data_IF_709625606638
#
_entry.id   IF_709625606638
#
_cell.length_a   1.000
_cell.length_b   1.000
_cell.length_c   1.000
_cell.angle_alpha   90.00
_cell.angle_beta   90.00
_cell.angle_gamma   90.00
#
_symmetry.space_group_name_H-M   'P 1'
#
loop_
_entity.id
_entity.type
_entity.pdbx_description
1 polymer ?
#
# COMPACT_ATOMS: atom_id res chain seq x y z
N UNK A 1 4.59 -39.55 90.47
CA UNK A 1 5.93 -39.91 88.89
C UNK A 1 4.66 -39.81 88.06
N UNK A 2 4.28 -38.97 87.47
CA UNK A 2 3.80 -38.81 86.56
C UNK A 2 4.17 -38.22 85.25
N UNK A 3 4.69 -39.15 84.04
CA UNK A 3 4.82 -38.77 82.85
C UNK A 3 5.27 -37.46 81.97
N UNK A 4 6.71 -37.26 81.84
CA UNK A 4 6.77 -35.82 81.25
C UNK A 4 7.73 -36.55 79.65
N UNK A 5 7.50 -37.96 79.25
CA UNK A 5 7.45 -37.93 77.76
C UNK A 5 6.70 -37.77 77.02
N UNK A 6 5.57 -38.02 77.30
CA UNK A 6 4.46 -37.52 76.13
C UNK A 6 4.55 -36.33 75.47
N UNK A 7 4.63 -35.30 76.83
CA UNK A 7 4.70 -33.67 76.26
C UNK A 7 5.71 -33.60 75.44
N UNK A 8 6.55 -33.95 74.71
CA UNK A 8 8.05 -33.75 74.55
C UNK A 8 7.65 -34.25 72.77
N UNK A 9 6.99 -35.59 72.36
CA UNK A 9 6.90 -36.38 71.29
C UNK A 9 5.60 -35.38 70.57
N UNK A 10 4.51 -34.57 71.44
CA UNK A 10 3.73 -33.71 70.39
C UNK A 10 3.98 -32.31 69.96
N UNK A 11 5.09 -32.00 70.87
CA UNK A 11 5.57 -30.55 70.16
C UNK A 11 6.72 -30.83 69.20
N UNK A 12 7.39 -32.00 69.13
CA UNK A 12 8.31 -32.27 67.98
C UNK A 12 7.45 -32.60 66.48
N UNK A 13 6.08 -33.35 67.18
CA UNK A 13 5.53 -33.60 65.41
C UNK A 13 4.66 -32.13 65.19
N UNK A 14 3.98 -31.83 66.05
CA UNK A 14 3.14 -30.17 65.50
C UNK A 14 4.98 -29.11 64.76
N UNK A 15 5.78 -28.91 65.16
CA UNK A 15 7.18 -28.50 64.58
C UNK A 15 7.25 -28.65 63.30
N UNK A 16 7.06 -30.42 63.13
CA UNK A 16 7.80 -31.18 61.76
C UNK A 16 6.25 -31.20 60.86
N UNK A 17 4.95 -30.71 61.14
CA UNK A 17 3.53 -30.63 60.40
C UNK A 17 4.09 -29.37 60.06
N UNK A 18 4.11 -27.81 60.65
CA UNK A 18 3.73 -26.48 60.33
C UNK A 18 5.62 -26.39 59.24
N UNK A 19 6.36 -27.37 59.36
CA UNK A 19 7.43 -26.78 58.43
C UNK A 19 7.48 -27.68 56.70
N UNK A 20 6.54 -28.71 57.06
CA UNK A 20 6.02 -29.30 56.07
C UNK A 20 5.27 -28.38 54.86
N UNK A 21 4.28 -28.18 55.84
CA UNK A 21 2.95 -26.86 55.15
C UNK A 21 3.76 -25.85 54.70
N UNK A 22 4.70 -25.26 55.34
CA UNK A 22 5.59 -24.09 54.93
C UNK A 22 6.14 -24.29 53.63
N UNK A 23 7.31 -25.21 53.68
CA UNK A 23 8.14 -26.05 52.64
C UNK A 23 7.05 -26.43 51.25
N UNK A 24 5.78 -26.67 51.74
CA UNK A 24 4.98 -26.72 50.26
C UNK A 24 4.27 -25.28 49.77
N UNK A 25 4.30 -24.73 50.92
CA UNK A 25 3.43 -23.25 50.54
C UNK A 25 5.11 -22.77 49.48
N UNK A 26 6.40 -22.71 49.94
CA UNK A 26 7.71 -22.62 49.37
C UNK A 26 7.37 -22.78 47.98
N UNK A 27 7.19 -24.59 47.94
CA UNK A 27 7.18 -24.74 46.54
C UNK A 27 6.34 -24.25 45.39
N UNK A 28 5.10 -24.08 46.04
CA UNK A 28 4.24 -23.33 45.25
C UNK A 28 4.45 -22.06 44.90
N UNK A 29 4.93 -21.16 45.43
CA UNK A 29 5.30 -20.05 45.53
C UNK A 29 6.43 -19.27 43.92
N UNK A 30 6.89 -20.51 44.61
CA UNK A 30 8.10 -20.71 43.60
C UNK A 30 7.57 -21.45 42.21
N UNK A 31 6.50 -22.29 42.10
CA UNK A 31 6.41 -22.81 40.52
C UNK A 31 5.79 -21.94 40.04
N UNK A 32 4.37 -21.14 41.22
CA UNK A 32 3.69 -19.77 40.44
C UNK A 32 4.25 -18.68 39.77
N UNK A 33 5.67 -18.22 40.41
CA UNK A 33 6.77 -17.47 40.17
C UNK A 33 7.08 -18.18 38.76
N UNK A 34 7.70 -19.31 38.50
CA UNK A 34 8.01 -19.93 37.20
C UNK A 34 7.24 -19.84 36.18
N UNK A 35 6.10 -19.96 36.49
CA UNK A 35 5.42 -20.12 35.38
C UNK A 35 4.39 -18.71 34.74
N UNK A 36 4.78 -17.90 36.03
CA UNK A 36 4.49 -16.45 35.66
C UNK A 36 5.67 -15.69 34.72
N UNK A 37 6.17 -15.75 35.57
CA UNK A 37 7.74 -15.49 34.24
C UNK A 37 8.03 -15.99 32.91
N UNK A 38 7.51 -17.38 33.10
CA UNK A 38 7.32 -17.78 32.02
C UNK A 38 6.33 -17.60 30.80
N UNK A 39 5.36 -17.55 31.22
CA UNK A 39 4.13 -16.84 30.83
C UNK A 39 4.50 -15.25 30.33
N UNK A 40 5.21 -14.61 31.04
CA UNK A 40 5.78 -13.11 30.45
C UNK A 40 6.89 -13.18 29.59
N UNK A 41 7.61 -13.95 30.03
CA UNK A 41 9.44 -14.24 28.68
C UNK A 41 8.40 -14.93 27.28
N UNK A 42 7.60 -15.58 27.59
CA UNK A 42 6.80 -16.22 26.24
C UNK A 42 5.77 -15.24 25.46
N UNK A 43 5.48 -14.22 26.10
CA UNK A 43 4.22 -13.06 25.59
C UNK A 43 5.29 -11.99 25.05
N UNK A 44 6.12 -11.61 25.89
CA UNK A 44 7.76 -10.68 25.24
C UNK A 44 7.99 -11.36 23.97
N UNK A 45 8.87 -12.67 23.62
CA UNK A 45 9.04 -13.21 22.97
C UNK A 45 8.23 -13.52 21.86
N UNK A 46 7.13 -14.14 21.68
CA UNK A 46 5.93 -13.48 20.65
C UNK A 46 5.55 -12.23 20.58
N UNK A 47 5.72 -11.41 21.42
CA UNK A 47 5.51 -9.98 21.03
C UNK A 47 6.50 -9.39 20.35
N UNK A 48 7.49 -9.68 20.25
CA UNK A 48 8.81 -9.08 20.19
C UNK A 48 9.04 -10.14 18.61
N UNK A 49 8.63 -10.98 18.72
CA UNK A 49 9.00 -11.91 17.16
C UNK A 49 7.77 -11.36 16.33
N UNK A 50 6.49 -11.21 16.57
CA UNK A 50 5.24 -10.72 15.81
C UNK A 50 5.41 -8.83 15.83
N UNK A 51 6.26 -8.46 16.32
CA UNK A 51 6.25 -6.94 16.08
C UNK A 51 7.72 -6.98 15.38
N UNK A 52 9.09 -7.79 15.83
CA UNK A 52 10.25 -8.02 14.94
C UNK A 52 10.11 -8.25 13.59
N UNK A 53 9.15 -9.34 13.49
CA UNK A 53 8.74 -9.63 12.29
C UNK A 53 7.98 -8.62 11.04
N UNK A 54 7.29 -7.62 11.66
CA UNK A 54 6.53 -6.38 11.21
C UNK A 54 7.21 -5.72 10.27
N UNK A 55 9.01 -5.56 10.76
CA UNK A 55 9.75 -4.54 10.33
C UNK A 55 10.29 -5.32 9.19
N UNK A 56 9.92 -6.43 9.46
CA UNK A 56 11.25 -7.38 8.31
C UNK A 56 11.16 -7.01 6.67
N UNK A 57 9.34 -7.19 6.58
CA UNK A 57 8.96 -7.25 5.57
C UNK A 57 8.38 -6.15 4.66
N UNK A 58 8.59 -4.85 5.10
CA UNK A 58 8.66 -3.46 3.94
C UNK A 58 10.21 -3.78 3.28
N UNK A 59 9.49 -3.47 1.90
CA UNK A 59 10.23 -3.43 0.93
C UNK A 59 11.55 -2.22 1.09
N UNK A 60 12.39 -2.05 1.10
CA UNK A 60 13.52 -0.68 1.03
C UNK A 60 12.47 0.30 0.46
N UNK A 61 12.34 0.21 -1.13
CA UNK A 61 11.50 1.29 -2.30
C UNK A 61 9.93 0.39 -1.94
N UNK A 62 9.35 1.82 -2.69
CA UNK A 62 7.68 0.94 -2.61
C UNK A 62 7.25 2.11 -3.20
N UNK A 63 5.59 1.69 -3.82
CA UNK A 63 4.40 2.61 -4.36
C UNK A 63 3.65 2.21 -4.10
N UNK A 64 3.56 3.43 -3.58
CA UNK A 64 1.91 3.23 -2.56
C UNK A 64 0.95 4.52 -3.61
N UNK A 65 -0.85 3.93 -3.29
CA UNK A 65 -1.36 4.85 -4.32
C UNK A 65 -2.32 5.38 -2.91
N UNK A 66 -2.52 6.37 -2.62
CA UNK A 66 -2.97 7.28 -1.50
C UNK A 66 -4.45 7.84 -2.30
N UNK A 67 -5.70 7.69 -2.62
CA UNK A 67 -7.26 8.16 -2.87
C UNK A 67 -7.56 9.25 -1.89
N UNK A 68 -7.67 10.53 -1.93
CA UNK A 68 -8.51 11.17 -1.10
C UNK A 68 -9.73 11.41 -1.29
N UNK A 69 -10.62 10.60 -0.41
CA UNK A 69 -11.99 10.98 -0.34
C UNK A 69 -12.99 12.06 0.25
N UNK A 70 -14.03 12.34 -0.01
CA UNK A 70 -15.30 13.62 0.50
C UNK A 70 -15.59 12.77 1.64
N UNK A 71 -16.47 13.62 2.06
CA UNK A 71 -16.92 13.16 3.44
C UNK A 71 -18.69 12.25 2.67
N UNK A 72 -18.72 11.70 1.50
CA UNK A 72 -19.77 10.97 1.35
C UNK A 72 -18.60 9.67 0.96
N UNK A 73 -17.45 9.71 0.81
CA UNK A 73 -16.44 8.91 0.61
C UNK A 73 -16.37 8.85 -0.59
N UNK A 74 -16.58 9.63 -1.75
CA UNK A 74 -16.35 9.36 -3.16
C UNK A 74 -15.36 10.15 -3.26
N UNK A 75 -14.18 9.12 -4.59
CA UNK A 75 -13.04 9.45 -4.78
C UNK A 75 -13.09 11.18 -4.94
N UNK A 76 -12.05 12.05 -4.48
CA UNK A 76 -11.74 13.13 -4.99
C UNK A 76 -10.92 13.64 -5.49
N UNK A 77 -9.37 13.02 -4.79
CA UNK A 77 -8.53 12.97 -6.09
C UNK A 77 -7.40 11.85 -5.27
N UNK A 78 -6.45 11.78 -5.98
CA UNK A 78 -5.57 10.62 -5.94
C UNK A 78 -3.65 10.84 -6.17
N UNK A 79 -2.92 10.18 -5.21
CA UNK A 79 -1.61 10.66 -5.25
C UNK A 79 -0.60 9.25 -5.34
N UNK A 80 -0.10 8.88 -6.30
CA UNK A 80 1.65 8.20 -6.11
C UNK A 80 2.56 8.08 -5.26
N UNK A 81 2.66 7.97 -4.17
CA UNK A 81 3.64 8.04 -3.24
C UNK A 81 4.52 6.82 -3.64
N UNK A 82 6.02 7.36 -3.72
CA UNK A 82 7.26 6.69 -4.17
C UNK A 82 7.83 6.82 -2.70
N UNK A 83 8.66 5.78 -2.49
CA UNK A 83 10.01 5.86 -1.68
C UNK A 83 10.86 5.31 -2.16
N UNK A 84 12.10 6.17 -2.12
CA UNK A 84 13.29 5.52 -2.84
C UNK A 84 14.10 4.57 -1.52
N UNK A 85 14.52 3.84 -2.15
CA UNK A 85 15.18 2.66 -1.54
C UNK A 85 16.66 2.60 -0.84
N UNK A 86 17.37 3.63 -1.80
CA UNK A 86 18.80 4.22 -1.19
C UNK A 86 18.94 4.79 0.02
N UNK A 87 18.11 5.90 0.15
CA UNK A 87 17.99 7.11 0.83
C UNK A 87 16.99 7.34 1.97
N UNK A 88 15.60 6.37 1.56
CA UNK A 88 14.69 6.51 2.40
C UNK A 88 13.72 7.60 1.70
N UNK A 89 13.95 8.86 0.37
CA UNK A 89 13.16 9.66 0.74
C UNK A 89 12.17 9.24 0.31
N UNK A 90 11.04 10.24 0.05
CA UNK A 90 9.57 10.21 -0.26
C UNK A 90 9.29 11.05 -1.57
N UNK A 91 8.69 10.53 -2.56
CA UNK A 91 8.05 11.64 -3.98
C UNK A 91 6.86 11.35 -3.56
N UNK A 92 6.38 12.37 -3.78
CA UNK A 92 4.36 12.44 -4.20
C UNK A 92 4.09 12.65 -5.42
N UNK A 93 3.48 12.05 -6.69
CA UNK A 93 2.87 11.85 -7.76
C UNK A 93 1.62 12.64 -7.28
N UNK A 94 1.24 13.86 -8.05
CA UNK A 94 -0.08 14.04 -8.11
C UNK A 94 -0.97 13.43 -9.64
N UNK A 95 -2.04 12.64 -9.32
CA UNK A 95 -2.50 12.06 -10.62
C UNK A 95 -3.68 13.31 -11.01
N UNK A 96 -3.06 13.69 -12.10
CA UNK A 96 -4.89 13.94 -12.43
C UNK A 96 -6.36 13.40 -12.28
N UNK A 97 -7.33 13.93 -12.15
CA UNK A 97 -8.63 13.33 -12.63
C UNK A 97 -8.39 13.00 -14.31
N UNK A 98 -8.39 14.22 -15.05
CA UNK A 98 -8.28 14.05 -16.43
C UNK A 98 -7.29 13.41 -17.36
N UNK A 99 -6.22 12.59 -16.62
CA UNK A 99 -5.34 11.94 -16.59
C UNK A 99 -6.01 10.74 -17.53
N UNK A 100 -5.64 10.46 -18.76
CA UNK A 100 -5.60 9.27 -19.62
C UNK A 100 -5.59 8.13 -19.07
N UNK A 101 -5.87 6.79 -18.84
CA UNK A 101 -5.31 5.69 -18.41
C UNK A 101 -5.83 4.68 -19.58
N UNK A 102 -5.24 3.70 -20.07
CA UNK A 102 -5.28 2.50 -20.66
C UNK A 102 -6.38 1.52 -19.83
N UNK A 103 -7.65 1.73 -20.48
CA UNK A 103 -8.71 0.68 -19.82
C UNK A 103 -8.77 -1.22 -20.34
N UNK A 104 -9.30 -1.99 -20.00
CA UNK A 104 -9.28 -3.24 -19.94
C UNK A 104 -9.15 -3.97 -21.37
N UNK A 105 -10.09 -2.92 -22.20
CA UNK A 105 -10.52 -3.09 -23.32
C UNK A 105 -9.55 -2.54 -24.67
N UNK A 106 -8.99 -1.48 -24.25
CA UNK A 106 -7.94 -0.64 -25.00
C UNK A 106 -8.58 0.30 -25.15
N UNK A 107 -9.61 0.84 -24.43
CA UNK A 107 -10.34 2.11 -24.28
C UNK A 107 -9.51 2.96 -23.59
N UNK A 108 -9.53 4.30 -23.72
CA UNK A 108 -9.04 5.11 -22.91
C UNK A 108 -10.43 5.67 -21.59
N UNK A 109 -10.02 5.44 -20.72
CA UNK A 109 -10.77 5.74 -19.42
C UNK A 109 -9.83 7.34 -18.02
N UNK A 110 -10.53 8.18 -18.00
CA UNK A 110 -10.31 8.91 -17.35
C UNK A 110 -9.77 8.57 -16.06
N UNK A 111 -8.65 9.07 -15.50
CA UNK A 111 -8.77 8.36 -13.75
C UNK A 111 -9.39 9.17 -13.06
N UNK A 112 -10.73 10.49 -13.28
CA UNK A 112 -11.27 10.31 -12.19
C UNK A 112 -12.43 9.19 -12.55
N UNK A 113 -12.68 8.69 -13.25
CA UNK A 113 -13.57 7.73 -13.81
C UNK A 113 -12.83 6.48 -13.27
N UNK A 114 -12.29 6.12 -13.51
CA UNK A 114 -11.00 5.00 -12.22
C UNK A 114 -10.96 4.46 -11.07
N UNK A 115 -11.42 6.01 -10.79
CA UNK A 115 -11.06 6.55 -9.32
C UNK A 115 -12.74 6.15 -8.57
N UNK A 116 -13.80 6.16 -9.51
CA UNK A 116 -14.88 6.49 -9.10
C UNK A 116 -15.48 4.73 -9.13
N UNK A 117 -14.91 4.08 -10.34
CA UNK A 117 -14.94 2.88 -10.11
C UNK A 117 -14.21 1.42 -9.77
N UNK A 118 -13.33 2.12 -8.68
CA UNK A 118 -12.39 1.53 -7.76
C UNK A 118 -11.14 0.62 -9.04
N UNK A 119 -11.34 1.24 -10.05
CA UNK A 119 -10.03 0.32 -11.13
C UNK A 119 -9.16 0.84 -11.21
N UNK A 120 -8.38 2.22 -10.25
CA UNK A 120 -7.44 3.34 -10.85
C UNK A 120 -6.32 2.64 -10.62
N UNK A 121 -6.03 1.70 -9.26
CA UNK A 121 -4.52 0.93 -9.09
C UNK A 121 -4.82 0.29 -10.33
N UNK A 122 -5.68 -0.49 -10.72
CA UNK A 122 -4.62 -1.58 -11.80
C UNK A 122 -5.22 -1.15 -13.47
N UNK A 123 -5.77 0.09 -14.03
CA UNK A 123 -5.46 1.19 -14.84
C UNK A 123 -4.02 1.69 -14.71
N UNK A 124 -4.11 2.59 -13.47
CA UNK A 124 -2.25 3.27 -13.51
C UNK A 124 -1.22 1.92 -13.47
N UNK A 125 -1.74 0.86 -12.93
CA UNK A 125 -0.21 -0.11 -13.19
C UNK A 125 -0.08 -0.87 -14.24
N UNK A 126 -1.18 -0.61 -15.21
CA UNK A 126 -1.19 -0.88 -17.54
C UNK A 126 -0.06 0.67 -17.44
N UNK A 127 -0.78 1.58 -17.37
CA UNK A 127 0.38 3.14 -18.04
C UNK A 127 1.50 2.92 -17.78
N UNK A 128 1.84 2.63 -16.22
CA UNK A 128 3.10 2.91 -15.50
C UNK A 128 3.83 2.03 -15.84
N UNK A 129 3.74 0.65 -15.90
CA UNK A 129 4.29 -0.47 -15.80
C UNK A 129 5.29 -0.93 -14.97
N UNK A 130 4.32 -0.80 -13.74
CA UNK A 130 4.86 -0.87 -12.46
C UNK A 130 3.78 -1.32 -11.17
N UNK A 131 4.48 -2.06 -10.57
CA UNK A 131 3.39 -2.47 -9.25
C UNK A 131 3.19 -1.80 -8.46
N UNK A 132 1.62 -1.36 -8.11
CA UNK A 132 1.23 -0.47 -6.74
C UNK A 132 1.45 -1.58 -5.66
N UNK A 133 2.01 -1.40 -4.75
CA UNK A 133 2.77 -2.36 -3.65
C UNK A 133 1.29 -2.43 -2.31
N UNK A 134 0.58 -0.84 -2.29
CA UNK A 134 -0.21 -0.80 -1.44
C UNK A 134 -1.32 0.32 -1.94
N UNK A 135 -2.98 0.41 -1.55
CA UNK A 135 -3.71 1.68 -1.89
C UNK A 135 -4.31 1.94 -0.49
N UNK A 136 -4.52 3.24 -0.22
CA UNK A 136 -5.60 3.68 0.62
C UNK A 136 -5.99 4.98 0.50
N UNK A 137 -7.41 4.50 1.04
CA UNK A 137 -8.47 5.63 0.89
C UNK A 137 -8.65 6.43 2.29
N UNK A 138 -8.28 7.93 2.04
CA UNK A 138 -7.91 8.63 3.12
C UNK A 138 -9.36 9.54 3.02
N UNK A 139 -9.87 10.04 3.85
CA UNK A 139 -11.05 11.13 3.93
C UNK A 139 -10.24 12.77 4.19
N UNK A 140 -10.43 13.14 3.24
CA UNK A 140 -9.90 14.80 2.70
C UNK A 140 -9.75 16.00 4.16
N UNK A 141 -10.80 15.36 4.98
CA UNK A 141 -10.70 16.13 6.37
C UNK A 141 -9.10 15.95 7.36
N UNK A 142 -8.44 14.32 6.89
CA UNK A 142 -7.17 14.15 7.62
C UNK A 142 -6.05 15.37 7.14
N UNK A 143 -6.16 15.62 5.93
CA UNK A 143 -4.95 16.37 5.31
C UNK A 143 -5.24 18.02 6.47
N UNK A 144 -6.30 18.38 6.74
CA UNK A 144 -6.46 19.43 7.92
C UNK A 144 -5.77 19.23 9.11
N UNK A 145 -5.32 18.42 9.67
CA UNK A 145 -4.72 17.97 10.70
C UNK A 145 -3.23 17.85 10.77
N UNK A 146 -2.85 18.34 9.38
CA UNK A 146 -1.53 17.70 9.15
C UNK A 146 -0.85 19.33 8.95
N UNK A 147 -1.64 20.37 8.24
CA UNK A 147 -1.90 21.76 8.63
C UNK A 147 -1.86 22.86 9.89
N UNK A 148 -0.95 23.36 10.05
CA UNK A 148 -0.84 24.10 11.12
C UNK A 148 -2.29 24.91 11.36
N UNK A 149 -2.90 25.24 12.29
CA UNK A 149 -4.05 26.13 12.84
C UNK A 149 -3.99 27.34 11.82
N UNK A 150 -5.28 27.21 10.51
CA UNK A 150 -6.40 28.74 10.11
C UNK A 150 -5.18 29.18 8.81
N UNK A 151 -4.64 29.16 8.26
CA UNK A 151 -3.88 29.28 6.89
C UNK A 151 -3.22 28.84 6.24
N UNK A 152 -2.66 28.19 5.11
CA UNK A 152 -1.77 28.04 4.07
C UNK A 152 -1.65 28.98 3.05
N UNK A 153 -0.15 29.04 3.24
CA UNK A 153 0.31 30.24 1.64
C UNK A 153 0.33 29.03 0.48
N UNK A 154 0.02 28.89 -0.47
CA UNK A 154 0.01 28.17 -1.75
C UNK A 154 0.91 28.78 -2.50
N UNK A 155 1.88 27.93 -3.47
CA UNK A 155 2.87 28.47 -4.45
C UNK A 155 2.46 27.94 -5.48
N UNK A 156 1.84 28.65 -6.19
CA UNK A 156 1.10 28.36 -7.61
C UNK A 156 2.19 28.69 -8.52
N UNK A 157 2.96 27.96 -10.13
CA UNK A 157 3.66 28.22 -10.85
C UNK A 157 2.70 29.13 -11.88
N UNK A 158 1.15 28.94 -12.35
CA UNK A 158 0.52 30.13 -12.63
C UNK A 158 -0.56 30.22 -12.06
N UNK A 159 -1.58 31.58 -12.63
CA UNK A 159 -2.74 31.54 -11.94
C UNK A 159 -3.91 30.24 -12.49
N UNK A 160 -4.00 29.69 -11.43
CA UNK A 160 -5.13 28.29 -11.45
C UNK A 160 -6.83 29.62 -11.15
N UNK A 161 -7.86 28.96 -11.92
CA UNK A 161 -9.17 29.28 -11.85
C UNK A 161 -9.50 28.20 -11.78
N UNK A 162 -10.61 27.97 -10.85
CA UNK A 162 -11.50 26.67 -10.29
C UNK A 162 -12.84 26.87 -9.68
N UNK A 163 -13.63 26.21 -9.70
CA UNK A 163 -15.18 25.95 -9.59
C UNK A 163 -15.32 25.42 -8.17
N UNK A 164 -15.81 26.37 -7.08
CA UNK A 164 -15.49 25.96 -5.73
C UNK A 164 -16.84 25.90 -4.95
N UNK A 165 -17.84 25.43 -4.66
CA UNK A 165 -19.39 25.76 -4.42
C UNK A 165 -20.08 26.20 -5.71
N UNK A 166 -20.07 25.65 -7.18
CA UNK A 166 -20.60 26.68 -7.82
C UNK A 166 -19.79 28.00 -8.25
N UNK A 167 -19.11 28.37 -7.53
CA UNK A 167 -18.62 29.39 -7.81
C UNK A 167 -17.09 29.80 -8.55
N UNK A 168 -16.72 29.90 -9.62
CA UNK A 168 -15.48 30.34 -10.29
C UNK A 168 -14.61 31.24 -9.05
N UNK A 169 -13.48 30.57 -8.50
CA UNK A 169 -12.31 31.15 -7.95
C UNK A 169 -11.26 31.12 -8.56
N UNK A 170 -10.47 31.78 -8.59
CA UNK A 170 -9.03 32.72 -9.13
C UNK A 170 -8.26 32.52 -7.51
N UNK A 171 -7.17 31.46 -7.98
CA UNK A 171 -5.92 31.63 -7.00
C UNK A 171 -4.41 32.01 -7.74
N UNK A 172 -3.82 32.61 -7.34
CA UNK A 172 -2.36 33.27 -8.11
C UNK A 172 -1.66 32.49 -7.14
N UNK A 173 -0.14 32.72 -7.42
CA UNK A 173 1.15 32.84 -6.44
C UNK A 173 0.90 33.49 -5.42
N UNK A 174 1.68 32.50 -3.83
CA UNK A 174 1.36 33.63 -2.85
C UNK A 174 0.28 33.59 -2.13
N UNK A 175 -1.36 33.32 -3.05
CA UNK A 175 -2.87 33.42 -2.04
C UNK A 175 -2.68 32.45 -1.09
N UNK A 176 -3.15 33.09 0.12
CA UNK A 176 -3.61 32.72 1.35
C UNK A 176 -4.65 31.79 1.42
N UNK A 177 -5.36 30.59 1.68
CA UNK A 177 -6.12 29.51 1.68
C UNK A 177 -6.24 29.09 3.28
N UNK A 178 -7.69 29.21 3.70
CA UNK A 178 -8.45 28.60 4.98
C UNK A 178 -7.84 27.32 5.11
N UNK A 179 -7.31 26.69 6.30
CA UNK A 179 -7.70 24.64 6.01
C UNK A 179 -8.93 24.11 5.88
N UNK A 180 -9.55 25.12 6.34
CA UNK A 180 -11.21 24.73 5.78
C UNK A 180 -11.94 24.14 4.49
N UNK A 181 -10.85 25.33 3.44
CA UNK A 181 -11.16 25.17 2.44
C UNK A 181 -10.53 24.13 1.42
N UNK A 182 -9.84 23.17 2.50
CA UNK A 182 -9.19 22.30 1.63
C UNK A 182 -9.44 21.26 1.06
N UNK A 183 -10.46 20.35 1.68
CA UNK A 183 -11.49 19.92 1.24
C UNK A 183 -12.50 20.29 -0.37
N UNK A 184 -12.70 21.30 0.05
CA UNK A 184 -13.57 21.72 -1.43
C UNK A 184 -12.73 21.76 -2.43
N UNK A 185 -11.10 22.69 -2.09
CA UNK A 185 -10.50 22.69 -3.04
C UNK A 185 -9.95 21.35 -3.82
N UNK A 186 -9.39 20.89 -3.01
CA UNK A 186 -9.18 19.24 -3.75
C UNK A 186 -10.02 18.72 -4.68
N UNK A 187 -11.50 18.69 -4.32
CA UNK A 187 -12.45 18.34 -4.84
C UNK A 187 -12.98 19.13 -5.85
N UNK A 188 -12.33 20.46 -6.00
CA UNK A 188 -13.20 21.12 -7.17
C UNK A 188 -12.87 20.47 -8.89
N UNK A 189 -13.68 20.86 -9.27
CA UNK A 189 -13.81 20.50 -10.60
C UNK A 189 -13.24 21.21 -11.66
N UNK A 190 -12.22 20.69 -12.54
CA UNK A 190 -11.24 21.61 -13.57
C UNK A 190 -11.54 21.39 -14.87
N UNK A 191 -12.85 20.50 -15.07
CA UNK A 191 -13.87 20.87 -16.89
C UNK A 191 -14.08 21.74 -17.36
N UNK A 192 -13.59 22.92 -17.02
CA UNK A 192 -13.51 24.44 -17.48
C UNK A 192 -11.83 24.80 -18.04
N UNK A 193 -11.23 24.18 -18.72
CA UNK A 193 -10.12 25.00 -19.30
C UNK A 193 -8.88 25.00 -17.75
N UNK A 194 -9.13 24.45 -16.88
CA UNK A 194 -8.65 25.01 -15.54
C UNK A 194 -7.68 23.45 -15.29
N UNK A 195 -6.74 24.00 -14.24
CA UNK A 195 -5.52 23.14 -14.26
C UNK A 195 -5.48 22.47 -12.55
N UNK A 196 -6.64 21.68 -12.00
CA UNK A 196 -7.15 21.07 -10.65
C UNK A 196 -5.72 20.41 -10.35
N UNK A 197 -5.06 19.86 -11.30
CA UNK A 197 -3.63 19.21 -10.91
C UNK A 197 -2.67 19.92 -10.40
N UNK A 198 -2.33 21.04 -11.05
CA UNK A 198 -1.54 22.51 -9.98
C UNK A 198 -2.17 23.03 -9.24
N UNK A 199 -3.27 23.17 -8.62
CA UNK A 199 -3.90 23.02 -7.25
C UNK A 199 -3.76 22.22 -6.61
N UNK A 200 -4.09 20.91 -6.99
CA UNK A 200 -3.73 19.99 -5.66
C UNK A 200 -2.20 19.60 -5.34
N UNK A 201 -1.39 20.30 -6.48
CA UNK A 201 0.37 19.69 -6.04
C UNK A 201 0.48 20.77 -5.33
N UNK A 202 -0.02 22.15 -5.67
CA UNK A 202 0.36 23.31 -4.72
C UNK A 202 -0.26 23.01 -3.32
N UNK A 203 -1.27 22.04 -2.95
CA UNK A 203 -1.94 22.31 -1.48
C UNK A 203 -1.16 21.10 -1.08
N UNK A 204 -1.10 20.17 -1.53
CA UNK A 204 0.04 18.88 -0.99
C UNK A 204 1.11 19.54 -0.36
N UNK A 205 1.65 20.40 -1.58
CA UNK A 205 3.06 21.43 -1.46
C UNK A 205 2.79 22.08 0.60
N UNK A 206 2.02 22.42 0.32
CA UNK A 206 1.34 23.75 1.30
C UNK A 206 1.31 22.98 2.92
N UNK A 207 0.24 22.26 2.54
CA UNK A 207 -0.22 21.56 3.56
C UNK A 207 1.37 19.98 4.22
N UNK A 208 2.19 19.86 3.41
CA UNK A 208 3.60 19.18 3.56
C UNK A 208 4.34 19.53 4.29
N UNK A 209 4.44 21.00 3.78
CA UNK A 209 5.61 21.94 4.12
C UNK A 209 5.06 22.42 5.76
N UNK A 210 3.50 22.83 6.05
CA UNK A 210 2.90 23.58 7.37
C UNK A 210 3.66 22.27 7.96
N UNK A 211 3.18 20.56 7.91
CA UNK A 211 3.52 19.82 8.47
C UNK A 211 4.96 19.43 8.67
N UNK A 212 5.57 19.67 8.16
CA UNK A 212 7.03 19.88 8.31
C UNK A 212 7.43 20.71 9.29
N UNK A 213 7.03 21.66 9.90
CA UNK A 213 7.14 22.79 10.64
C UNK A 213 6.86 22.17 12.02
N UNK A 214 5.99 21.79 12.42
CA UNK A 214 5.49 21.14 13.62
C UNK A 214 6.24 20.02 13.83
N UNK A 215 6.44 20.27 15.23
CA UNK A 215 7.01 18.91 16.42
C UNK A 215 6.99 17.80 15.54
N UNK A 216 8.57 17.06 15.96
CA UNK A 216 8.13 15.63 15.76
C UNK A 216 7.02 14.85 16.54
N UNK A 217 6.67 15.14 17.62
CA UNK A 217 5.10 14.55 18.32
C UNK A 217 4.13 15.12 17.56
N UNK A 218 3.78 16.01 17.43
CA UNK A 218 2.71 16.49 16.65
C UNK A 218 2.30 15.96 15.18
N UNK A 219 3.45 16.03 14.81
CA UNK A 219 3.38 15.06 13.11
C UNK A 219 2.84 13.56 13.36
N UNK A 220 3.92 13.09 14.51
CA UNK A 220 3.82 11.23 14.61
C UNK A 220 2.35 11.12 15.00
N UNK A 221 1.86 12.09 15.94
CA UNK A 221 0.17 12.11 16.04
C UNK A 221 -1.22 12.18 14.94
N UNK A 222 -0.06 13.38 13.93
CA UNK A 222 -1.45 13.65 12.62
C UNK A 222 -1.27 12.16 11.99
N UNK A 223 -0.15 11.71 11.70
CA UNK A 223 0.34 10.21 11.16
C UNK A 223 -0.45 9.53 11.73
N UNK A 224 -0.49 8.84 12.97
CA UNK A 224 -1.43 8.09 13.54
C UNK A 224 -2.83 8.00 13.25
N UNK A 225 -3.26 9.06 13.17
CA UNK A 225 -4.68 9.69 13.18
C UNK A 225 -5.05 9.38 11.71
N UNK A 226 -4.14 9.65 11.02
CA UNK A 226 -4.81 9.76 9.14
C UNK A 226 -4.23 8.07 9.20
N UNK A 227 -3.33 7.48 9.88
CA UNK A 227 -3.13 6.07 9.48
C UNK A 227 -4.18 5.09 9.94
N UNK A 228 -5.02 5.73 11.27
CA UNK A 228 -6.24 5.07 11.91
C UNK A 228 -7.46 5.39 10.80
N UNK A 229 -7.89 6.06 10.45
CA UNK A 229 -8.82 6.69 9.80
C UNK A 229 -9.22 6.25 8.03
N UNK A 230 -7.44 5.69 7.69
CA UNK A 230 -7.14 5.26 6.19
C UNK A 230 -8.67 3.86 6.33
N UNK A 231 -9.41 3.90 5.04
CA UNK A 231 -9.70 2.65 4.78
C UNK A 231 -8.62 1.69 3.10
N UNK A 232 -8.77 0.83 3.14
CA UNK A 232 -8.18 0.17 1.50
C UNK A 232 -7.34 -0.58 2.20
N UNK A 233 -6.48 -1.86 1.72
CA UNK A 233 -5.65 -2.55 1.74
C UNK A 233 -4.76 -2.50 3.18
N UNK A 234 -5.04 -3.75 3.29
CA UNK A 234 -4.47 -4.93 4.32
C UNK A 234 -2.87 -4.28 5.17
N UNK A 235 -2.48 -2.99 4.93
CA UNK A 235 -0.62 -3.04 5.46
C UNK A 235 -0.88 -1.35 6.37
N UNK A 236 -1.43 -0.97 7.09
CA UNK A 236 -0.78 0.67 7.52
C UNK A 236 0.49 0.69 7.71
N UNK A 237 2.08 0.00 7.84
CA UNK A 237 2.57 0.56 7.49
C UNK A 237 3.50 1.42 6.62
N UNK A 238 2.76 1.09 5.29
CA UNK A 238 3.10 1.65 4.21
C UNK A 238 2.25 3.04 4.49
N UNK A 239 1.08 3.12 4.87
CA UNK A 239 0.83 3.99 4.79
C UNK A 239 1.66 5.35 6.22
N UNK A 240 1.60 4.79 7.38
CA UNK A 240 2.29 5.33 8.03
C UNK A 240 3.79 5.86 7.89
N UNK A 241 4.38 4.65 7.00
CA UNK A 241 5.74 4.99 6.79
C UNK A 241 5.90 6.42 5.66
N UNK A 242 4.98 6.17 4.38
CA UNK A 242 4.71 7.51 3.54
C UNK A 242 4.58 8.27 4.31
N UNK A 243 3.48 8.67 4.92
CA UNK A 243 3.03 10.02 5.50
C UNK A 243 4.30 10.35 6.40
N UNK A 244 4.91 9.55 7.09
CA UNK A 244 6.42 10.43 7.61
C UNK A 244 7.41 10.89 6.70
N UNK A 245 7.80 10.22 5.82
CA UNK A 245 8.28 10.55 4.85
C UNK A 245 7.89 11.71 4.07
N UNK A 246 6.70 11.68 3.55
CA UNK A 246 6.26 12.93 3.07
C UNK A 246 5.94 14.25 3.82
N UNK A 247 6.15 14.03 5.14
CA UNK A 247 6.36 15.14 6.23
C UNK A 247 7.42 15.72 6.37
N UNK A 248 8.28 14.55 5.93
CA UNK A 248 10.17 15.36 6.06
C UNK A 248 10.26 16.55 5.10
N UNK A 249 11.18 17.34 5.52
CA UNK A 249 11.52 18.81 4.65
C UNK A 249 12.29 18.01 3.22
N UNK A 250 12.51 16.90 3.06
CA UNK A 250 12.69 16.42 1.64
C UNK A 250 11.94 15.79 0.63
N UNK A 251 10.49 15.58 1.45
CA UNK A 251 9.77 15.44 0.01
C UNK A 251 9.17 16.17 -1.10
N UNK A 252 9.37 15.21 -1.72
CA UNK A 252 9.14 16.25 -3.37
C UNK A 252 7.53 15.92 -3.60
N UNK A 253 7.22 16.85 -4.31
CA UNK A 253 5.77 16.98 -4.76
C UNK A 253 5.89 17.24 -5.99
N UNK A 254 4.94 16.51 -7.31
CA UNK A 254 5.25 16.49 -8.35
C UNK A 254 3.98 16.19 -9.40
N UNK A 255 3.60 16.45 -10.36
CA UNK A 255 2.69 15.71 -11.54
C UNK A 255 3.19 14.57 -11.97
N UNK A 256 2.39 13.61 -11.70
CA UNK A 256 2.38 12.42 -13.02
C UNK A 256 2.71 12.75 -14.66
N UNK A 257 4.41 12.63 -15.00
CA UNK A 257 4.90 12.97 -16.16
C UNK A 257 4.01 12.69 -17.56
N UNK A 258 3.58 13.43 -17.75
CA UNK A 258 2.06 13.78 -19.06
C UNK A 258 2.49 15.22 -19.97
N UNK A 259 1.45 14.95 -20.76
CA UNK A 259 1.31 15.99 -22.39
C UNK A 259 0.01 16.36 -22.14
N UNK A 260 -0.26 17.70 -21.89
CA UNK A 260 -1.71 17.98 -22.32
C UNK A 260 -2.32 17.85 -23.53
N UNK A 261 -3.06 17.50 -23.98
CA UNK A 261 -4.11 17.40 -24.99
C UNK A 261 -5.02 17.76 -25.07
N UNK A 262 -5.81 18.74 -26.26
CA UNK A 262 -7.58 18.79 -26.05
C UNK A 262 -7.83 17.83 -27.47
N UNK A 263 -8.90 16.80 -26.44
CA UNK A 263 -9.14 15.61 -27.79
C UNK A 263 -10.77 16.33 -27.30
N UNK A 264 -11.76 16.28 -28.81
CA UNK A 264 -12.94 16.25 -29.06
C UNK A 264 -13.60 17.60 -28.12
N UNK A 265 -12.90 18.56 -27.74
CA UNK A 265 -13.09 19.72 -27.05
C UNK A 265 -13.22 19.30 -25.42
N UNK A 266 -12.27 18.09 -25.26
CA UNK A 266 -12.02 18.01 -23.86
C UNK A 266 -10.75 18.20 -23.37
N UNK A 267 -10.29 18.59 -22.22
CA UNK A 267 -8.95 18.76 -21.95
C UNK A 267 -8.33 17.86 -21.62
N UNK A 268 -7.28 16.71 -21.24
CA UNK A 268 -6.60 15.76 -21.58
C UNK A 268 -5.26 15.55 -20.93
N UNK A 269 -4.81 14.45 -19.67
CA UNK A 269 -3.29 14.57 -20.09
C UNK A 269 -3.03 13.35 -20.56
N UNK A 270 -2.16 13.13 -21.33
CA UNK A 270 -1.38 11.94 -21.83
C UNK A 270 -0.91 11.31 -20.97
N UNK A 271 -0.50 10.43 -20.53
CA UNK A 271 0.89 10.29 -19.28
C UNK A 271 2.00 9.91 -20.58
N UNK A 272 3.17 9.80 -20.14
CA UNK A 272 4.11 9.59 -20.72
C UNK A 272 4.89 7.87 -19.52
N UNK A 273 4.73 6.98 -20.25
CA UNK A 273 4.62 5.86 -19.40
C UNK A 273 6.25 5.87 -19.25
N UNK A 274 7.40 6.24 -20.18
CA UNK A 274 8.59 6.08 -19.93
C UNK A 274 8.92 6.75 -19.61
N UNK A 275 8.58 8.35 -19.06
CA UNK A 275 9.22 9.20 -18.47
C UNK A 275 8.76 9.07 -17.12
N UNK A 276 7.76 8.42 -16.85
CA UNK A 276 6.88 8.10 -14.90
C UNK A 276 8.11 6.81 -15.06
N UNK A 277 8.59 5.99 -15.34
CA UNK A 277 9.59 4.92 -15.61
C UNK A 277 10.72 5.50 -14.99
N UNK A 278 11.06 6.38 -16.15
CA UNK A 278 12.61 7.35 -15.63
C UNK A 278 12.84 7.87 -14.48
N UNK A 279 11.59 8.68 -14.02
CA UNK A 279 11.38 9.52 -12.88
C UNK A 279 11.52 8.47 -11.63
N UNK A 280 10.21 7.35 -11.65
CA UNK A 280 10.58 6.54 -10.68
C UNK A 280 11.51 5.81 -10.47
N UNK A 281 12.86 4.95 -11.18
CA UNK A 281 13.78 4.56 -11.70
C UNK A 281 14.75 5.24 -10.64
N UNK A 282 14.61 6.93 -11.40
CA UNK A 282 15.52 7.82 -11.16
C UNK A 282 15.82 7.98 -9.29
N UNK A 283 14.71 8.07 -8.75
CA UNK A 283 14.17 8.61 -7.61
C UNK A 283 14.12 7.65 -6.56
N UNK A 284 13.70 6.30 -7.31
CA UNK A 284 13.49 5.11 -6.07
C UNK A 284 14.56 4.16 -6.74
N UNK A 285 15.98 4.25 -7.36
CA UNK A 285 16.77 3.19 -7.72
C UNK A 285 16.62 1.71 -7.18
N UNK A 286 16.41 1.78 -5.96
CA UNK A 286 16.23 0.16 -5.39
C UNK A 286 14.92 -0.22 -5.40
N UNK A 287 14.01 0.29 -5.96
CA UNK A 287 12.69 -0.13 -6.61
C UNK A 287 12.49 -1.11 -7.71
N UNK A 288 12.35 -2.09 -7.11
CA UNK A 288 12.67 -3.50 -8.06
C UNK A 288 11.13 -3.90 -8.28
N UNK A 289 10.07 -3.01 -8.62
CA UNK A 289 8.46 -3.27 -8.98
C UNK A 289 8.28 -4.01 -9.92
N UNK A 290 9.34 -4.22 -10.81
CA UNK A 290 9.15 -5.45 -11.58
C UNK A 290 9.21 -6.99 -10.99
N UNK A 291 8.61 -7.24 -10.37
CA UNK A 291 8.30 -8.88 -10.71
C UNK A 291 8.19 -9.15 -12.51
N UNK A 292 9.40 -10.36 -12.82
CA UNK A 292 9.14 -10.71 -13.90
C UNK A 292 7.86 -12.37 -14.37
N UNK A 293 6.53 -12.24 -14.54
CA UNK A 293 5.88 -13.59 -14.70
C UNK A 293 6.75 -14.02 -16.30
N UNK A 294 7.03 -15.13 -15.89
CA UNK A 294 6.98 -15.45 -17.39
C UNK A 294 5.72 -16.71 -17.57
N UNK A 295 5.04 -17.02 -18.85
CA UNK A 295 3.73 -17.74 -18.55
C UNK A 295 4.19 -18.86 -19.57
N UNK A 296 4.00 -20.00 -19.08
CA UNK A 296 4.27 -20.76 -19.67
C UNK A 296 3.13 -21.92 -20.02
N UNK A 297 2.57 -22.34 -21.43
CA UNK A 297 2.33 -23.24 -22.01
C UNK A 297 1.80 -24.65 -21.57
N UNK A 298 1.30 -25.38 -20.79
CA UNK A 298 1.35 -26.76 -20.45
C UNK A 298 0.72 -27.43 -20.85
N UNK A 299 -0.87 -26.91 -21.20
CA UNK A 299 -1.66 -27.88 -22.03
C UNK A 299 -2.04 -28.53 -23.06
N UNK A 300 -0.47 -27.48 -24.12
CA UNK A 300 -1.10 -28.17 -25.86
C UNK A 300 -1.81 -27.28 -26.18
N UNK A 301 -2.75 -26.49 -25.67
CA UNK A 301 -4.24 -25.73 -26.40
C UNK A 301 -3.69 -24.18 -27.00
N UNK A 302 -3.99 -23.79 -27.89
CA UNK A 302 -3.47 -22.31 -28.82
C UNK A 302 -3.63 -21.38 -27.84
N UNK A 303 -2.90 -20.75 -28.02
CA UNK A 303 -3.26 -19.13 -27.39
C UNK A 303 -3.80 -19.23 -25.70
N UNK A 304 -3.53 -19.96 -25.20
CA UNK A 304 -4.20 -20.00 -23.90
C UNK A 304 -3.16 -19.48 -22.72
N UNK A 305 -1.60 -19.45 -23.23
CA UNK A 305 -0.71 -19.07 -22.81
C UNK A 305 -0.62 -17.27 -22.64
N UNK A 306 -1.01 -16.75 -23.95
CA UNK A 306 -1.11 -15.63 -24.44
C UNK A 306 -2.73 -15.09 -23.85
N UNK A 307 -3.59 -15.42 -23.96
CA UNK A 307 -4.65 -15.18 -22.80
C UNK A 307 -4.66 -15.03 -21.47
N UNK A 308 -3.90 -16.07 -20.90
CA UNK A 308 -3.30 -16.14 -19.53
C UNK A 308 -2.49 -14.75 -19.37
N UNK A 309 -0.99 -14.21 -20.01
CA UNK A 309 -0.37 -13.43 -20.03
C UNK A 309 -1.03 -12.05 -20.60
N UNK A 310 -2.02 -11.53 -21.26
CA UNK A 310 -3.15 -10.74 -21.34
C UNK A 310 -3.66 -10.22 -19.53
N UNK A 311 -4.77 -11.57 -19.61
CA UNK A 311 -5.50 -11.32 -18.32
C UNK A 311 -4.67 -10.90 -17.16
N UNK A 312 -3.17 -11.56 -17.01
CA UNK A 312 -2.08 -11.00 -15.87
C UNK A 312 -1.34 -9.53 -16.50
N UNK A 313 -1.83 -8.94 -17.34
CA UNK A 313 -1.19 -7.71 -17.48
C UNK A 313 -1.62 -6.53 -16.57
N UNK A 314 -2.82 -6.52 -15.97
CA UNK A 314 -3.27 -5.62 -14.29
C UNK A 314 -2.47 -5.59 -13.39
N UNK A 315 -1.39 -6.43 -13.22
CA UNK A 315 -0.77 -6.64 -11.93
C UNK A 315 0.34 -5.36 -12.73
N UNK A 316 0.82 -4.76 -13.70
CA UNK A 316 2.18 -4.09 -13.72
C UNK A 316 3.12 -4.90 -13.54
N UNK A 317 3.81 -6.17 -14.08
CA UNK A 317 4.74 -6.77 -13.50
C UNK A 317 4.97 -6.63 -15.56
N UNK A 318 6.15 -7.19 -15.36
CA UNK A 318 7.10 -7.46 -17.16
C UNK A 318 6.45 -9.05 -17.61
N UNK A 319 5.85 -8.98 -18.15
CA UNK A 319 5.32 -10.06 -19.12
C UNK A 319 5.94 -10.34 -20.23
N UNK A 320 7.16 -11.55 -20.35
CA UNK A 320 7.98 -11.66 -21.60
C UNK A 320 6.59 -12.61 -22.58
N UNK A 321 6.94 -12.68 -23.49
CA UNK A 321 6.33 -13.34 -24.80
C UNK A 321 6.14 -14.71 -23.92
N UNK A 322 4.79 -15.62 -24.34
CA UNK A 322 4.96 -16.69 -23.35
C UNK A 322 5.49 -17.78 -24.27
N UNK A 323 5.93 -19.18 -23.96
CA UNK A 323 6.48 -20.36 -24.28
C UNK A 323 5.36 -21.62 -23.75
N UNK A 324 5.89 -22.26 -24.80
CA UNK A 324 5.69 -24.09 -24.16
C UNK A 324 6.18 -24.29 -22.81
N UNK A 325 5.67 -25.09 -22.08
CA UNK A 325 5.92 -25.71 -20.99
C UNK A 325 7.09 -26.96 -21.60
N UNK A 326 7.59 -27.57 -20.13
CA UNK A 326 8.33 -28.82 -20.61
C UNK A 326 7.49 -29.99 -21.38
N UNK A 327 6.41 -29.90 -20.85
CA UNK A 327 5.06 -31.13 -21.39
C UNK A 327 4.28 -30.12 -21.23
N UNK A 328 3.04 -30.83 -22.07
CA UNK A 328 1.39 -30.78 -21.98
C UNK A 328 0.66 -31.47 -21.20
N UNK A 329 1.17 -32.25 -20.41
CA UNK A 329 0.24 -32.93 -19.38
C UNK A 329 -0.05 -32.31 -18.01
N UNK A 330 0.12 -30.67 -17.82
CA UNK A 330 -0.40 -30.43 -16.49
C UNK A 330 -1.45 -30.31 -16.47
N UNK A 331 -1.75 -31.16 -15.55
CA UNK A 331 -3.67 -31.49 -14.94
C UNK A 331 -3.73 -29.84 -14.36
N UNK A 332 -3.16 -29.35 -13.37
CA UNK A 332 -3.29 -28.08 -12.64
C UNK A 332 -2.15 -27.37 -12.72
N UNK A 333 -2.62 -25.82 -12.83
CA UNK A 333 -1.71 -24.64 -13.21
C UNK A 333 -1.12 -24.60 -11.29
N UNK A 334 0.71 -24.62 -11.92
CA UNK A 334 1.83 -23.99 -11.23
C UNK A 334 1.80 -23.00 -10.90
N UNK A 335 2.04 -22.23 -10.15
CA UNK A 335 2.80 -20.73 -10.10
C UNK A 335 4.17 -21.20 -8.82
N UNK A 336 5.25 -21.26 -9.39
CA UNK A 336 6.44 -20.98 -8.93
C UNK A 336 6.58 -19.76 -8.88
N UNK A 337 7.25 -19.49 -7.30
CA UNK A 337 7.90 -18.29 -6.79
C UNK A 337 9.07 -18.06 -6.62
N UNK A 338 9.73 -17.10 -7.02
CA UNK A 338 11.37 -16.90 -6.58
C UNK A 338 10.57 -16.30 -4.88
N UNK A 339 11.99 -16.51 -4.07
CA UNK A 339 11.79 -15.99 -2.77
C UNK A 339 11.17 -14.74 -2.33
N UNK A 340 11.60 -13.76 -2.95
CA UNK A 340 11.25 -12.21 -3.04
C UNK A 340 9.67 -11.52 -3.96
N UNK A 341 9.14 -12.84 -4.88
CA UNK A 341 8.20 -12.68 -5.27
C UNK A 341 6.74 -13.47 -5.35
N UNK A 342 6.68 -14.00 -3.79
CA UNK A 342 5.11 -14.48 -3.04
C UNK A 342 4.47 -14.14 -3.24
N UNK A 343 4.29 -12.56 -3.48
CA UNK A 343 3.14 -11.99 -3.11
C UNK A 343 2.46 -11.78 -4.24
N UNK A 344 3.48 -11.44 -5.32
CA UNK A 344 3.06 -11.50 -6.92
C UNK A 344 2.50 -12.77 -7.46
N UNK A 345 3.28 -13.87 -7.09
CA UNK A 345 2.13 -14.94 -6.89
C UNK A 345 1.26 -15.61 -6.32
N UNK A 346 1.01 -14.86 -5.38
CA UNK A 346 -0.75 -15.02 -4.89
C UNK A 346 -1.42 -14.25 -5.67
N UNK A 347 -1.26 -12.88 -6.28
CA UNK A 347 -1.76 -12.21 -6.58
C UNK A 347 -2.01 -12.38 -8.40
N UNK A 348 -1.11 -13.44 -8.98
CA UNK A 348 -1.37 -14.12 -10.07
C UNK A 348 -2.58 -15.16 -9.84
N UNK A 349 -2.45 -16.07 -8.63
CA UNK A 349 -3.53 -16.80 -8.30
C UNK A 349 -4.53 -16.48 -8.59
N UNK A 350 -4.91 -15.67 -7.54
CA UNK A 350 -6.30 -14.48 -7.60
C UNK A 350 -6.99 -14.52 -8.60
N UNK A 351 -5.50 -13.84 -9.18
CA UNK A 351 -6.41 -13.20 -10.74
C UNK A 351 -7.00 -14.46 -11.73
N UNK A 352 -5.83 -15.94 -11.58
CA UNK A 352 -6.30 -16.66 -12.49
C UNK A 352 -7.51 -17.46 -11.81
N UNK A 353 -8.05 -17.19 -10.36
CA UNK A 353 -9.07 -18.01 -9.38
C UNK A 353 -8.68 -19.27 -9.50
N UNK A 354 -7.49 -19.93 -10.05
CA UNK A 354 -6.98 -21.58 -9.54
C UNK A 354 -5.53 -21.50 -9.85
N UNK A 355 -4.86 -22.53 -9.28
CA UNK A 355 -3.22 -23.07 -9.63
C UNK A 355 -2.88 -23.15 -8.34
N UNK A 356 -1.48 -23.68 -7.96
CA UNK A 356 -1.00 -23.55 -6.94
C UNK A 356 0.20 -22.82 -6.62
N UNK A 357 0.59 -21.76 -6.01
CA UNK A 357 1.60 -21.43 -5.24
C UNK A 357 2.92 -22.77 -5.27
N UNK A 358 3.90 -22.65 -5.57
CA UNK A 358 4.85 -23.73 -4.86
C UNK A 358 6.17 -22.25 -4.97
N UNK A 359 6.72 -22.90 -4.33
CA UNK A 359 7.84 -22.47 -3.70
C UNK A 359 9.33 -22.70 -5.32
N UNK A 360 9.25 -21.68 -6.15
CA UNK A 360 10.36 -21.83 -7.37
C UNK A 360 11.85 -21.66 -6.77
N UNK A 361 12.43 -22.82 -6.08
CA UNK A 361 14.05 -22.87 -6.04
C UNK A 361 14.67 -23.28 -6.92
N UNK A 362 15.58 -21.76 -6.73
CA UNK A 362 16.37 -21.78 -8.01
C UNK A 362 15.81 -20.64 -8.94
N UNK A 363 14.72 -19.98 -9.43
CA UNK A 363 14.52 -18.81 -10.09
C UNK A 363 14.96 -18.12 -9.13
N UNK A 364 15.36 -16.41 -9.81
CA UNK A 364 15.47 -15.74 -9.28
C UNK A 364 14.25 -14.84 -8.62
N UNK A 365 14.87 -14.14 -7.44
CA UNK A 365 13.91 -13.67 -6.49
C UNK A 365 12.87 -12.91 -6.73
N UNK A 366 12.83 -12.34 -8.02
CA UNK A 366 12.05 -11.70 -8.28
C UNK A 366 10.93 -12.24 -9.29
N UNK A 367 11.04 -13.84 -9.39
CA UNK A 367 10.83 -14.10 -10.97
C UNK A 367 9.74 -15.00 -9.72
N UNK A 368 8.49 -15.01 -10.97
CA UNK A 368 7.19 -15.82 -10.93
C UNK A 368 7.18 -16.55 -12.45
N UNK A 369 7.22 -18.10 -12.07
CA UNK A 369 6.75 -18.75 -13.89
C UNK A 369 5.65 -19.48 -13.48
N UNK A 370 4.46 -19.35 -14.27
CA UNK A 370 3.08 -19.94 -14.40
C UNK A 370 3.07 -20.94 -15.48
N UNK A 371 3.16 -21.70 -15.12
CA UNK A 371 2.48 -23.00 -15.90
C UNK A 371 1.49 -23.13 -15.94
N UNK A 372 0.65 -22.96 -17.28
CA UNK A 372 -0.78 -23.27 -17.10
C UNK A 372 -1.27 -24.63 -17.36
N UNK A 373 -2.25 -25.34 -16.79
CA UNK A 373 -2.66 -26.45 -16.86
C UNK A 373 -3.67 -26.31 -17.29
N UNK A 374 -4.45 -27.37 -17.08
CA UNK A 374 -5.82 -28.08 -17.67
C UNK A 374 -6.89 -27.71 -17.14
N UNK A 375 -7.13 -26.93 -15.57
CA UNK A 375 -8.05 -26.08 -15.13
C UNK A 375 -8.41 -25.19 -15.28
N UNK A 376 -7.59 -24.36 -16.11
CA UNK A 376 -7.53 -23.22 -16.70
C UNK A 376 -7.97 -23.39 -18.11
N UNK A 377 -9.28 -22.31 -18.42
CA UNK A 377 -10.01 -23.16 -19.86
C UNK A 377 -10.01 -21.39 -20.51
N UNK A 378 -9.72 -21.69 -21.51
CA UNK A 378 -9.58 -20.22 -22.63
C UNK A 378 -11.09 -19.25 -22.15
N UNK A 379 -12.09 -20.43 -22.46
CA UNK A 379 -13.55 -19.83 -22.51
C UNK A 379 -13.54 -18.84 -20.72
N UNK A 380 -12.77 -19.59 -19.69
CA UNK A 380 -13.06 -18.87 -18.47
C UNK A 380 -12.03 -17.49 -18.37
N UNK A 381 -11.64 -17.08 -19.44
CA UNK A 381 -10.60 -16.07 -19.66
C UNK A 381 -11.12 -15.17 -20.48
N UNK A 382 -11.99 -15.34 -21.06
CA UNK A 382 -12.53 -14.33 -22.14
C UNK A 382 -13.90 -13.86 -21.57
N UNK A 383 -14.69 -14.43 -20.58
CA UNK A 383 -16.27 -14.36 -20.20
C UNK A 383 -16.24 -13.30 -18.74
N UNK A 384 -15.01 -13.23 -18.23
CA UNK A 384 -14.61 -12.17 -16.83
C UNK A 384 -14.82 -10.73 -16.90
N UNK A 385 -14.44 -10.37 -17.84
CA UNK A 385 -14.89 -8.65 -18.42
C UNK A 385 -15.87 -8.07 -18.73
N UNK A 386 -17.04 -8.66 -18.43
CA UNK A 386 -18.45 -7.89 -17.75
C UNK A 386 -18.49 -7.76 -16.44
N UNK A 387 -18.60 -6.45 -15.75
CA UNK A 387 -19.14 -6.35 -14.27
C UNK A 387 -20.91 -6.23 -14.61
#
# INVERSE_FOLDING_TARGET
>A
MRDSKGYRVDRLRRRRRTSAERWQAWVLYGLATVVAFSAVLGAWYFGARLLGNRHADMKPGYLALITLTDASGRPAAAALVVKDAADGTHSLYVIPRDLLLDGPNGEYIFAGDAMTGGMLKQDLQRVIHARVDATYALPLSTLSGFADTGALQIQLPRRVKLVVDDQERVYRDGDVIQTSDIPALFAADGSTGKDPAAMQGALWSAVLQSAALRSGAERARAVDVAAATASGAHDTRYLGDALRGLTSSTAIVARVPSTSRVAEGQFAFVPDPEGIMADITRKAPGYRGRATVIVRNGTGTVGIGEAVRQRLSVLGVDLPPTANADSFNYRQTQILAGSGALTVAQDVRAILGRGVVLDGAGLPSDQVVVIVGGDVKLKDLETKDQP
#
